data_IF_135678190111
#
_entry.id   IF_135678190111
#
_cell.length_a   1.000
_cell.length_b   1.000
_cell.length_c   1.000
_cell.angle_alpha   90.00
_cell.angle_beta   90.00
_cell.angle_gamma   90.00
#
_symmetry.space_group_name_H-M   'P 1'
#
loop_
_entity.id
_entity.type
_entity.pdbx_description
1 polymer ?
#
# COMPACT_ATOMS: atom_id res chain seq x y z
N UNK A 1 -4.25 24.90 3.80
CA UNK A 1 -3.97 24.28 4.57
C UNK A 1 -3.79 23.18 3.84
N UNK A 2 -2.85 22.61 4.61
CA UNK A 2 -2.30 21.39 4.21
C UNK A 2 -2.78 20.44 4.60
N UNK A 3 -3.43 19.64 3.93
CA UNK A 3 -3.90 18.23 4.43
C UNK A 3 -3.14 16.95 4.41
N UNK A 4 -2.10 17.23 5.45
CA UNK A 4 -1.36 16.21 5.73
C UNK A 4 -2.09 14.82 6.14
N UNK A 5 -2.45 13.66 5.08
CA UNK A 5 -2.65 12.59 5.03
C UNK A 5 -1.91 11.46 5.73
N UNK A 6 -0.48 11.87 6.27
CA UNK A 6 0.64 11.06 6.33
C UNK A 6 0.33 10.50 7.88
N UNK A 7 0.64 9.35 7.84
CA UNK A 7 0.65 8.28 8.51
C UNK A 7 1.98 8.56 9.11
N UNK A 8 2.77 9.12 10.27
CA UNK A 8 3.93 8.93 10.56
C UNK A 8 4.20 7.82 11.46
N UNK A 9 3.20 7.27 11.95
CA UNK A 9 3.48 6.25 13.38
C UNK A 9 1.83 5.81 13.33
N UNK A 10 2.00 4.13 12.78
CA UNK A 10 0.60 3.18 13.15
C UNK A 10 0.33 3.01 14.15
N UNK A 11 0.85 3.31 15.18
CA UNK A 11 0.40 3.31 16.57
C UNK A 11 -0.85 4.79 16.56
N UNK A 12 -0.87 5.41 16.25
CA UNK A 12 -1.80 7.16 16.35
C UNK A 12 -2.42 6.93 14.79
N UNK A 13 -2.50 5.80 14.26
CA UNK A 13 -3.84 5.87 13.11
C UNK A 13 -4.95 6.16 13.33
N UNK A 14 -5.35 5.54 14.51
CA UNK A 14 -6.93 6.26 14.86
C UNK A 14 -7.03 7.78 15.30
N UNK A 15 -6.06 8.46 15.23
CA UNK A 15 -5.56 10.23 15.16
C UNK A 15 -5.88 10.65 13.85
N UNK A 16 -5.06 9.57 12.68
CA UNK A 16 -5.06 10.31 11.38
C UNK A 16 -6.69 10.53 10.45
N UNK A 17 -6.14 11.89 9.90
CA UNK A 17 -7.46 11.98 8.78
C UNK A 17 -7.67 11.13 8.39
N UNK A 18 -7.22 9.98 7.80
CA UNK A 18 -7.92 8.55 7.16
C UNK A 18 -8.84 8.27 8.00
N UNK A 19 -8.44 7.51 9.34
CA UNK A 19 -9.13 7.07 10.42
C UNK A 19 -10.53 8.36 9.94
N UNK A 20 -10.23 9.27 10.83
CA UNK A 20 -11.80 10.61 10.77
C UNK A 20 -12.11 10.73 9.62
N UNK A 21 -11.61 10.27 8.69
CA UNK A 21 -12.19 10.54 7.35
C UNK A 21 -13.39 9.40 7.29
N UNK A 22 -13.21 8.25 7.32
CA UNK A 22 -13.46 6.68 7.27
C UNK A 22 -14.83 7.01 8.29
N UNK A 23 -14.50 7.51 9.71
CA UNK A 23 -15.30 7.12 10.77
C UNK A 23 -16.73 8.13 10.51
N UNK A 24 -16.21 9.42 10.39
CA UNK A 24 -17.50 10.11 9.90
C UNK A 24 -18.24 9.97 8.49
N UNK A 25 -17.58 9.38 7.63
CA UNK A 25 -18.12 8.68 6.40
C UNK A 25 -19.69 7.72 6.36
N UNK A 26 -18.92 6.61 7.31
CA UNK A 26 -19.49 5.30 7.95
C UNK A 26 -20.99 6.00 8.89
N UNK A 27 -21.01 7.38 10.08
CA UNK A 27 -21.65 7.99 10.76
C UNK A 27 -22.28 8.50 9.86
N UNK A 28 -22.49 9.41 8.85
CA UNK A 28 -22.85 10.18 8.40
C UNK A 28 -23.99 8.95 7.05
N UNK A 29 -23.82 7.81 6.84
CA UNK A 29 -24.61 7.27 5.81
C UNK A 29 -24.84 6.05 6.38
N UNK A 30 -25.33 6.17 7.88
CA UNK A 30 -26.06 5.16 8.44
C UNK A 30 -26.04 5.54 9.63
N UNK A 31 -27.72 6.11 9.87
CA UNK A 31 -27.84 6.89 11.21
C UNK A 31 -27.72 5.43 12.14
N UNK A 32 -27.61 4.25 12.04
CA UNK A 32 -28.15 3.40 12.88
C UNK A 32 -26.91 3.14 13.28
N UNK A 33 -25.78 3.67 13.02
CA UNK A 33 -24.32 3.19 12.93
C UNK A 33 -23.67 4.83 13.75
N UNK A 34 -24.28 5.54 13.95
CA UNK A 34 -23.76 6.67 14.36
C UNK A 34 -22.78 6.98 15.77
N UNK A 35 -23.45 5.86 16.21
CA UNK A 35 -22.89 5.61 17.81
C UNK A 35 -21.52 5.16 17.95
N UNK A 36 -21.63 4.34 16.48
CA UNK A 36 -20.50 2.90 16.94
C UNK A 36 -19.38 3.40 16.11
N UNK A 37 -18.25 2.96 16.57
CA UNK A 37 -16.56 3.13 16.25
C UNK A 37 -16.84 1.83 15.00
N UNK A 38 -15.66 2.25 14.25
CA UNK A 38 -14.71 1.66 12.93
C UNK A 38 -14.95 -0.15 13.67
N UNK A 39 -14.23 -0.25 14.77
CA UNK A 39 -13.68 -1.79 15.25
C UNK A 39 -15.21 -2.41 16.02
N UNK A 40 -16.04 -1.43 15.99
CA UNK A 40 -17.11 -1.96 16.61
C UNK A 40 -18.32 -2.65 15.40
N UNK A 41 -18.14 -1.97 14.07
CA UNK A 41 -19.06 -2.01 13.08
C UNK A 41 -17.99 -3.15 12.04
N UNK A 42 -16.95 -3.62 12.17
CA UNK A 42 -16.03 -4.24 11.26
C UNK A 42 -15.56 -4.96 12.51
N UNK A 43 -16.18 -6.03 13.24
CA UNK A 43 -15.75 -7.22 13.74
C UNK A 43 -14.72 -8.35 13.44
N UNK A 44 -13.80 -8.30 14.05
CA UNK A 44 -12.91 -9.19 13.28
C UNK A 44 -13.77 -10.88 13.22
N UNK A 45 -13.51 -11.71 12.44
CA UNK A 45 -13.97 -13.03 13.57
C UNK A 45 -12.78 -13.71 13.95
N UNK A 46 -13.38 -14.21 14.62
CA UNK A 46 -12.94 -15.20 15.88
C UNK A 46 -11.84 -15.75 15.21
N UNK A 47 -10.67 -16.32 14.99
CA UNK A 47 -9.51 -16.80 14.53
C UNK A 47 -9.08 -16.61 13.20
N UNK A 48 -9.98 -15.46 12.77
CA UNK A 48 -8.86 -14.56 11.38
C UNK A 48 -7.60 -14.37 11.30
N UNK A 49 -6.65 -14.79 10.27
CA UNK A 49 -4.97 -14.49 10.62
C UNK A 49 -4.95 -13.44 9.33
N UNK A 50 -4.53 -12.29 9.55
CA UNK A 50 -4.31 -11.39 9.17
C UNK A 50 -2.46 -11.06 9.09
N UNK A 51 -1.78 -12.02 8.94
CA UNK A 51 -0.47 -12.16 9.78
C UNK A 51 -0.17 -11.70 11.00
N UNK A 52 0.96 -11.43 11.05
CA UNK A 52 1.73 -11.04 12.37
C UNK A 52 0.92 -9.60 13.28
N UNK A 53 0.07 -9.23 12.40
CA UNK A 53 -0.39 -8.27 13.04
C UNK A 53 -2.19 -7.94 13.27
N UNK A 54 -2.45 -9.36 13.88
CA UNK A 54 -3.53 -9.83 13.77
C UNK A 54 -4.57 -9.04 14.80
N UNK A 55 -4.64 -7.99 15.23
CA UNK A 55 -5.64 -7.64 16.15
C UNK A 55 -6.35 -5.84 15.68
N UNK A 56 -5.75 -5.68 14.25
CA UNK A 56 -6.46 -4.08 13.53
C UNK A 56 -6.80 -3.99 12.25
N UNK A 57 -8.23 -4.24 12.06
CA UNK A 57 -8.69 -4.91 10.88
C UNK A 57 -8.11 -3.05 10.39
N UNK A 58 -8.74 -1.85 10.55
CA UNK A 58 -8.02 -0.46 10.23
C UNK A 58 -6.66 -0.67 9.56
N UNK A 59 -5.84 -1.25 10.69
CA UNK A 59 -4.42 -0.95 10.67
C UNK A 59 -4.23 -1.94 9.01
N UNK A 60 -4.57 -3.11 9.14
CA UNK A 60 -4.26 -4.03 8.12
C UNK A 60 -4.91 -3.26 6.66
N UNK A 61 -5.93 -2.94 6.72
CA UNK A 61 -6.52 -1.77 5.48
C UNK A 61 -5.82 -0.62 4.94
N UNK A 62 -5.35 0.05 5.53
CA UNK A 62 -4.64 1.38 5.53
C UNK A 62 -3.11 1.16 5.04
N UNK A 63 -2.56 -0.43 5.42
CA UNK A 63 -1.46 -0.82 4.79
C UNK A 63 -1.36 -1.61 3.29
N UNK A 64 -2.34 -1.67 3.07
CA UNK A 64 -2.71 -2.26 1.51
C UNK A 64 -2.82 -1.09 0.68
N UNK A 65 -2.96 0.45 1.33
CA UNK A 65 -2.90 1.31 0.36
C UNK A 65 -1.62 2.41 0.48
N UNK A 66 -1.83 3.25 -0.49
CA UNK A 66 -0.49 4.40 -0.47
C UNK A 66 -0.92 5.17 0.74
N UNK A 67 -1.32 4.94 1.49
CA UNK A 67 -2.07 6.00 2.59
C UNK A 67 -2.72 7.25 2.35
N UNK A 68 -3.22 7.33 0.79
CA UNK A 68 -4.21 8.19 -0.01
C UNK A 68 -5.66 7.76 0.69
N UNK A 69 -6.54 9.05 0.60
CA UNK A 69 -7.55 8.87 1.41
C UNK A 69 -8.85 7.94 -0.28
N UNK A 70 -8.27 8.57 -1.49
CA UNK A 70 -8.64 8.14 -2.70
C UNK A 70 -8.53 6.40 -2.50
N UNK A 71 -7.35 5.89 -2.40
CA UNK A 71 -7.00 4.80 -1.83
C UNK A 71 -7.79 3.81 -0.90
N UNK A 72 -7.87 4.40 0.09
CA UNK A 72 -8.17 3.86 1.37
C UNK A 72 -9.99 3.41 1.03
N UNK A 73 -11.00 4.60 0.36
CA UNK A 73 -12.26 4.98 -0.34
C UNK A 73 -12.02 3.61 -1.19
N UNK A 74 -11.30 3.36 -2.26
CA UNK A 74 -11.71 2.41 -3.63
C UNK A 74 -11.91 0.90 -2.58
N UNK A 75 -10.38 1.21 -1.85
CA UNK A 75 -9.91 -0.52 -0.95
C UNK A 75 -11.41 -0.60 -0.24
N UNK A 76 -12.42 -0.14 0.59
CA UNK A 76 -13.50 -0.13 1.48
C UNK A 76 -14.22 -0.43 0.09
N UNK A 77 -14.67 0.18 -0.94
CA UNK A 77 -16.35 -0.07 -1.95
C UNK A 77 -15.48 -1.47 -2.30
N UNK A 78 -14.57 -2.07 -2.87
CA UNK A 78 -14.07 -3.14 -3.01
C UNK A 78 -14.63 -4.29 -1.84
N UNK A 79 -13.96 -4.28 -0.55
CA UNK A 79 -14.38 -5.01 0.81
C UNK A 79 -16.09 -5.23 0.62
N UNK A 80 -16.74 -4.10 0.36
CA UNK A 80 -18.02 -3.95 0.65
C UNK A 80 -18.91 -4.76 -0.44
N UNK A 81 -18.24 -4.60 -1.59
CA UNK A 81 -18.86 -5.33 -2.77
C UNK A 81 -18.59 -6.97 -2.88
N UNK A 82 -17.14 -7.24 -2.07
CA UNK A 82 -17.22 -9.09 -1.61
C UNK A 82 -17.91 -9.19 -0.55
N UNK A 83 -18.03 -8.62 0.50
CA UNK A 83 -18.87 -8.80 1.38
C UNK A 83 -20.90 -8.79 0.88
N UNK A 84 -20.58 -7.94 0.16
CA UNK A 84 -22.56 -8.11 -0.54
C UNK A 84 -22.75 -9.78 -1.26
N UNK A 85 -21.70 -10.12 -2.02
CA UNK A 85 -21.22 -11.19 -2.91
C UNK A 85 -21.51 -12.56 -1.82
N UNK A 86 -20.59 -12.26 -0.54
CA UNK A 86 -20.67 -13.47 1.06
C UNK A 86 -21.80 -14.04 1.83
N UNK A 87 -22.37 -12.63 1.64
CA UNK A 87 -22.84 -12.07 2.89
C UNK A 87 -22.57 -11.59 4.29
N UNK A 88 -21.45 -12.39 4.09
CA UNK A 88 -20.57 -12.49 5.59
C UNK A 88 -19.03 -11.49 5.58
N UNK A 89 -18.20 -11.18 6.38
CA UNK A 89 -16.72 -10.71 6.38
C UNK A 89 -16.54 -11.87 6.98
N UNK A 90 -15.37 -12.85 6.01
CA UNK A 90 -14.19 -13.34 6.78
C UNK A 90 -13.19 -13.26 5.80
N UNK A 91 -12.01 -14.33 6.01
CA UNK A 91 -11.05 -14.48 5.61
C UNK A 91 -10.41 -14.10 4.25
N UNK A 92 -11.22 -15.38 3.39
CA UNK A 92 -11.53 -15.71 2.20
C UNK A 92 -12.01 -13.94 1.67
N UNK A 93 -13.32 -13.44 1.59
CA UNK A 93 -13.57 -11.89 1.72
C UNK A 93 -12.29 -10.93 1.93
N UNK A 94 -11.67 -10.79 2.42
CA UNK A 94 -10.72 -9.99 3.12
C UNK A 94 -8.92 -10.46 2.00
N UNK A 95 -9.32 -11.53 1.87
CA UNK A 95 -8.16 -11.92 0.50
C UNK A 95 -8.74 -11.70 -0.63
N UNK A 96 -9.37 -12.04 -0.97
CA UNK A 96 -10.01 -11.78 -2.84
C UNK A 96 -10.25 -10.03 -2.56
N UNK A 97 -11.03 -9.63 -1.83
CA UNK A 97 -10.57 -7.94 -1.40
C UNK A 97 -9.24 -7.26 -1.56
N UNK A 98 -8.09 -7.54 -1.11
CA UNK A 98 -6.98 -7.69 -1.16
C UNK A 98 -6.17 -7.83 -2.46
N UNK A 99 -6.53 -8.88 -3.30
CA UNK A 99 -6.26 -9.18 -4.46
C UNK A 99 -7.06 -8.41 -5.79
N UNK A 100 -8.07 -8.37 -5.44
CA UNK A 100 -8.76 -7.59 -6.48
C UNK A 100 -8.18 -5.53 -6.28
N UNK A 101 -7.98 -5.39 -5.14
CA UNK A 101 -7.73 -4.00 -5.34
C UNK A 101 -6.39 -3.83 -5.29
N UNK A 102 -5.49 -4.51 -5.37
CA UNK A 102 -3.71 -4.67 -5.51
C UNK A 102 -3.59 -4.60 -7.22
N UNK A 103 -4.56 -5.41 -7.96
CA UNK A 103 -4.72 -5.84 -8.98
C UNK A 103 -5.07 -4.22 -10.05
N UNK A 104 -6.57 -3.47 -9.22
CA UNK A 104 -6.54 -2.28 -9.81
C UNK A 104 -5.49 -1.21 -9.67
N UNK A 105 -4.92 -0.97 -8.02
CA UNK A 105 -4.28 -0.17 -8.03
C UNK A 105 -2.66 -0.19 -9.15
N UNK A 106 -2.06 -1.16 -9.46
CA UNK A 106 -1.29 -1.84 -10.38
C UNK A 106 -1.78 -1.11 -11.26
N UNK A 107 -3.30 -1.75 -11.92
CA UNK A 107 -3.28 -1.78 -13.90
C UNK A 107 -4.19 -0.57 -13.69
N UNK A 108 -4.55 0.49 -12.76
CA UNK A 108 -4.87 1.71 -13.10
C UNK A 108 -4.16 3.46 -12.02
N UNK A 109 -4.18 3.27 -10.88
CA UNK A 109 -3.84 3.90 -10.71
C UNK A 109 -1.99 4.15 -10.37
N UNK A 110 -1.42 3.53 -10.28
CA UNK A 110 0.37 3.09 -10.55
C UNK A 110 0.56 3.46 -12.32
N UNK A 111 -0.21 2.79 -12.85
CA UNK A 111 -0.59 2.93 -14.55
C UNK A 111 -0.42 4.41 -14.90
N UNK A 112 -1.47 4.95 -14.81
CA UNK A 112 -1.85 6.21 -13.85
C UNK A 112 -0.54 7.24 -14.17
N UNK A 113 -0.15 7.21 -13.10
CA UNK A 113 0.96 7.88 -12.89
C UNK A 113 1.95 7.54 -13.42
N UNK A 114 3.07 6.61 -13.67
CA UNK A 114 3.80 5.97 -14.25
C UNK A 114 4.11 6.11 -15.97
N UNK A 115 3.23 6.27 -16.61
CA UNK A 115 2.89 6.14 -18.46
C UNK A 115 3.40 7.19 -18.46
N UNK A 116 2.94 8.80 -18.09
CA UNK A 116 3.53 9.76 -18.78
C UNK A 116 4.38 9.81 -18.70
N UNK A 117 5.38 9.38 -17.72
CA UNK A 117 7.09 9.75 -17.18
C UNK A 117 7.69 8.38 -18.22
N UNK A 118 7.23 6.98 -18.61
CA UNK A 118 7.68 5.84 -18.47
C UNK A 118 7.73 5.71 -19.80
N UNK A 119 5.81 5.72 -20.31
CA UNK A 119 5.59 5.51 -21.54
C UNK A 119 5.58 3.90 -21.91
N UNK A 120 6.58 3.48 -23.04
CA UNK A 120 6.22 2.15 -23.63
C UNK A 120 7.60 1.31 -22.40
N UNK A 121 8.22 1.79 -21.43
CA UNK A 121 9.21 1.38 -20.48
C UNK A 121 8.30 0.29 -19.26
N UNK A 122 6.92 1.07 -19.44
CA UNK A 122 5.74 0.77 -18.12
C UNK A 122 5.68 -0.80 -18.05
N UNK A 123 5.96 -2.14 -19.00
CA UNK A 123 5.51 -3.27 -19.02
C UNK A 123 7.13 -3.77 -18.79
N UNK A 124 8.08 -3.08 -18.82
CA UNK A 124 9.42 -3.24 -18.30
C UNK A 124 9.84 -3.33 -17.16
N UNK A 125 9.15 -2.02 -16.30
CA UNK A 125 9.14 -1.50 -14.88
C UNK A 125 8.42 -2.50 -14.45
N UNK A 126 7.14 -3.13 -14.53
CA UNK A 126 6.69 -4.15 -14.28
C UNK A 126 6.97 -5.32 -14.02
N UNK A 127 7.76 -5.76 -15.11
CA UNK A 127 8.83 -7.21 -15.12
C UNK A 127 9.90 -6.90 -14.34
N UNK A 128 10.45 -5.74 -14.09
CA UNK A 128 11.37 -5.27 -12.56
C UNK A 128 11.27 -5.48 -11.63
N UNK A 129 9.95 -5.20 -11.42
CA UNK A 129 9.38 -5.19 -10.18
C UNK A 129 8.70 -6.72 -9.63
N UNK A 130 8.58 -7.31 -10.39
CA UNK A 130 8.02 -8.95 -10.03
C UNK A 130 9.34 -9.73 -9.86
N UNK A 131 10.66 -9.24 -10.83
CA UNK A 131 11.99 -9.40 -10.60
C UNK A 131 12.58 -9.02 -9.23
N UNK A 132 12.03 -7.90 -8.68
CA UNK A 132 12.63 -7.53 -7.26
C UNK A 132 11.89 -8.57 -6.23
N UNK A 133 10.51 -8.77 -6.02
CA UNK A 133 9.89 -9.28 -5.13
C UNK A 133 9.68 -8.99 -4.23
N UNK A 134 9.15 -9.36 -3.37
CA UNK A 134 8.83 -8.70 -2.16
C UNK A 134 9.31 -8.34 -0.85
N UNK A 135 10.62 -8.88 -0.91
CA UNK A 135 11.74 -8.78 -0.02
C UNK A 135 12.56 -7.34 -0.14
N UNK A 136 13.60 -6.89 1.03
CA UNK A 136 14.33 -6.04 1.07
C UNK A 136 15.32 -5.91 0.17
N UNK A 137 15.72 -5.17 -0.74
CA UNK A 137 16.69 -5.20 -1.65
C UNK A 137 17.91 -3.83 -1.38
N UNK A 138 19.26 -4.26 -1.62
CA UNK A 138 19.94 -3.13 -2.05
C UNK A 138 19.52 -2.56 -3.19
N UNK A 139 19.94 -1.51 -3.34
CA UNK A 139 19.73 -0.57 -4.66
C UNK A 139 20.95 -1.16 -5.65
N UNK A 140 22.74 -1.86 -5.43
CA UNK A 140 22.85 -2.83 -6.02
C UNK A 140 22.21 -4.00 -6.36
N UNK A 141 21.59 -4.58 -5.60
CA UNK A 141 20.35 -5.79 -6.40
C UNK A 141 19.40 -5.18 -6.92
N UNK A 142 19.23 -3.86 -6.57
CA UNK A 142 17.89 -3.15 -7.59
C UNK A 142 18.64 -3.39 -9.23
N UNK A 143 20.18 -2.70 -9.01
CA UNK A 143 20.75 -2.14 -10.20
C UNK A 143 21.05 -3.53 -11.12
N UNK A 144 21.57 -4.57 -10.46
CA UNK A 144 21.44 -6.39 -11.23
C UNK A 144 20.17 -7.02 -11.79
N UNK A 145 19.11 -6.30 -11.45
CA UNK A 145 18.12 -6.89 -11.84
C UNK A 145 17.15 -6.44 -13.00
N UNK A 146 17.52 -4.94 -12.99
CA UNK A 146 17.71 -4.03 -13.73
C UNK A 146 18.31 -4.05 -15.03
N UNK A 147 19.65 -4.62 -15.07
CA UNK A 147 20.49 -4.93 -15.90
C UNK A 147 20.10 -6.23 -16.24
N UNK A 148 19.32 -6.84 -15.98
CA UNK A 148 18.91 -8.12 -16.28
C UNK A 148 17.99 -8.23 -17.53
N UNK A 149 17.17 -7.06 -17.12
CA UNK A 149 15.92 -6.90 -17.83
C UNK A 149 16.27 -6.70 -19.65
N UNK A 150 15.78 -7.38 -20.52
CA UNK A 150 16.46 -6.78 -22.10
C UNK A 150 15.38 -5.87 -22.23
N UNK A 151 15.76 -4.73 -21.97
CA UNK A 151 15.37 -3.21 -22.70
C UNK A 151 16.32 -2.42 -21.89
N UNK A 152 16.26 -1.47 -23.11
CA UNK A 152 16.89 0.32 -22.89
C UNK A 152 15.93 1.14 -22.18
N UNK A 153 16.14 1.28 -20.64
CA UNK A 153 15.54 2.37 -19.92
C UNK A 153 15.45 3.75 -20.40
N UNK A 154 14.75 4.36 -20.17
CA UNK A 154 14.72 6.01 -20.53
C UNK A 154 15.63 6.90 -19.17
N UNK A 155 14.87 5.62 -18.10
CA UNK A 155 15.70 6.60 -16.75
C UNK A 155 17.13 5.51 -16.08
N UNK A 156 18.13 5.99 -15.80
CA UNK A 156 18.71 5.30 -15.19
C UNK A 156 18.76 4.57 -13.95
N UNK A 157 19.18 3.17 -13.47
CA UNK A 157 18.54 2.72 -12.39
C UNK A 157 18.26 3.31 -11.16
N UNK A 158 18.84 4.08 -10.84
CA UNK A 158 19.01 4.94 -9.74
C UNK A 158 17.95 6.47 -10.03
N UNK A 159 17.59 6.82 -10.85
CA UNK A 159 16.66 8.05 -11.11
C UNK A 159 15.22 7.30 -11.28
N UNK A 160 15.10 5.80 -11.61
CA UNK A 160 13.89 5.13 -11.80
C UNK A 160 13.81 4.87 -10.52
N UNK A 161 14.34 4.22 -9.52
CA UNK A 161 14.16 4.49 -8.08
C UNK A 161 13.71 5.50 -7.66
N UNK A 162 14.36 6.72 -7.57
CA UNK A 162 13.89 7.97 -6.95
C UNK A 162 12.83 7.62 -7.45
N UNK A 163 12.21 7.73 -8.85
CA UNK A 163 11.22 8.10 -9.72
C UNK A 163 9.82 7.46 -9.22
N UNK A 164 9.96 5.95 -8.83
CA UNK A 164 9.22 4.69 -7.99
C UNK A 164 8.94 5.46 -6.62
N UNK A 165 10.13 5.76 -6.11
CA UNK A 165 9.95 6.10 -4.83
C UNK A 165 8.62 7.20 -4.41
N UNK A 166 8.90 8.66 -5.32
CA UNK A 166 8.22 9.60 -5.54
C UNK A 166 6.56 9.22 -5.48
N UNK A 167 6.39 8.27 -6.56
CA UNK A 167 5.02 7.61 -7.04
C UNK A 167 4.55 7.02 -5.91
N UNK A 168 5.39 6.12 -4.60
CA UNK A 168 5.19 5.49 -3.14
C UNK A 168 5.26 4.22 -3.72
N UNK A 169 5.57 3.47 -4.99
CA UNK A 169 5.55 2.26 -5.05
C UNK A 169 6.65 1.86 -4.97
N UNK A 170 7.93 1.64 -3.99
CA UNK A 170 9.33 1.66 -3.06
C UNK A 170 9.37 2.41 -1.60
N UNK A 171 9.58 1.97 -0.72
CA UNK A 171 9.98 2.65 0.72
C UNK A 171 10.81 2.03 0.90
N UNK A 172 11.89 3.26 1.77
CA UNK A 172 13.23 2.88 2.08
C UNK A 172 13.04 1.79 3.73
N UNK A 173 13.61 1.15 3.94
CA UNK A 173 13.32 0.08 5.45
C UNK A 173 15.25 0.24 6.07
N UNK A 174 14.61 0.26 6.99
CA UNK A 174 15.99 -0.23 8.03
C UNK A 174 15.55 -0.78 9.31
N UNK A 175 16.76 -0.99 9.87
CA UNK A 175 16.65 -1.44 11.65
C UNK A 175 16.97 -0.73 12.57
N UNK A 176 15.90 -0.05 12.98
CA UNK A 176 15.57 0.90 13.75
C UNK A 176 16.53 0.32 15.44
N UNK A 177 16.74 1.28 16.19
CA UNK A 177 16.60 0.86 17.80
C UNK A 177 15.60 -0.47 18.32
N UNK A 178 16.71 -1.42 18.86
CA UNK A 178 15.85 -2.92 19.37
C UNK A 178 15.32 -3.60 18.46
N UNK A 179 15.95 -3.48 17.20
CA UNK A 179 15.41 -4.40 15.87
C UNK A 179 14.37 -4.38 15.15
N UNK A 180 13.69 -3.09 15.58
CA UNK A 180 11.97 -3.08 14.65
C UNK A 180 12.24 -2.71 13.48
N UNK A 181 11.93 -2.82 12.50
CA UNK A 181 11.60 -2.55 11.62
C UNK A 181 11.08 -1.31 11.08
N UNK A 182 11.97 -0.52 10.29
CA UNK A 182 11.43 1.48 10.34
C UNK A 182 11.34 1.24 8.95
N UNK A 183 9.96 2.32 8.06
CA UNK A 183 9.83 2.10 7.17
C UNK A 183 9.63 3.25 6.65
N UNK A 184 10.45 3.74 5.82
CA UNK A 184 9.44 5.43 5.23
C UNK A 184 9.65 5.63 3.30
N UNK A 185 8.42 6.24 3.55
CA UNK A 185 7.71 6.54 1.49
C UNK A 185 7.62 8.17 2.00
N UNK A 186 7.43 8.63 0.49
CA UNK A 186 6.71 9.72 0.02
C UNK A 186 5.01 10.19 0.80
N UNK A 187 4.18 9.24 1.02
CA UNK A 187 3.40 9.02 1.98
C UNK A 187 2.95 8.26 3.16
N UNK A 188 4.83 8.19 3.92
CA UNK A 188 4.15 7.47 4.97
C UNK A 188 5.80 7.58 5.72
N UNK A 189 6.05 8.77 7.26
CA UNK A 189 7.34 9.28 7.81
C UNK A 189 7.83 10.01 6.77
N UNK A 190 7.11 11.23 6.36
CA UNK A 190 7.74 11.68 5.23
C UNK A 190 9.47 11.90 5.06
N UNK A 191 10.07 11.76 3.73
CA UNK A 191 11.48 12.22 4.04
C UNK A 191 11.80 12.07 2.02
N UNK A 192 12.67 12.10 1.41
CA UNK A 192 13.29 11.88 0.75
C UNK A 192 14.08 10.58 0.54
N UNK A 193 13.80 10.33 -0.94
CA UNK A 193 14.72 8.45 -0.81
C UNK A 193 16.06 8.76 -0.64
N UNK A 194 16.65 7.52 0.15
CA UNK A 194 17.98 7.25 0.24
C UNK A 194 18.61 5.84 -0.20
N UNK A 195 19.40 6.64 -0.81
CA UNK A 195 20.05 5.72 -1.85
C UNK A 195 20.65 4.29 -0.82
N UNK A 196 21.20 4.56 0.93
CA UNK A 196 22.27 4.28 1.22
C UNK A 196 21.38 3.27 2.44
N UNK A 197 19.78 2.87 2.52
CA UNK A 197 18.98 2.40 3.07
C UNK A 197 18.49 1.36 2.53
N UNK A 198 17.76 0.23 2.37
CA UNK A 198 17.66 -0.80 2.15
C UNK A 198 15.83 -0.61 1.40
N UNK A 199 15.59 -1.60 0.06
CA UNK A 199 14.42 -1.13 -0.48
C UNK A 199 13.40 -1.74 -0.36
N UNK A 200 12.42 -2.12 -0.02
CA UNK A 200 11.11 -2.09 -0.42
C UNK A 200 9.92 -2.13 -1.54
N UNK A 201 9.21 -3.12 -2.09
CA UNK A 201 8.10 -2.90 -2.99
C UNK A 201 7.33 -2.85 -2.04
N UNK A 202 6.19 -1.81 -1.87
CA UNK A 202 5.10 -1.78 -0.96
C UNK A 202 4.52 -3.12 -0.60
N UNK A 203 3.26 -3.31 0.17
CA UNK A 203 2.78 -4.22 0.25
C UNK A 203 1.61 -4.34 -0.73
N UNK A 204 1.17 -3.28 -0.34
CA UNK A 204 -0.39 -2.86 -1.54
C UNK A 204 -0.19 -3.39 -2.66
N UNK A 205 0.77 -3.36 -3.61
CA UNK A 205 1.15 -3.55 -4.98
C UNK A 205 1.33 -4.85 -4.79
N UNK A 206 1.61 -5.61 -3.98
CA UNK A 206 2.29 -7.29 -4.09
C UNK A 206 1.26 -8.25 -4.93
N UNK A 207 0.15 -8.25 -4.61
CA UNK A 207 -0.64 -9.23 -5.29
C UNK A 207 -0.66 -8.85 -7.10
N UNK A 208 -0.93 -7.64 -7.22
CA UNK A 208 -1.14 -6.98 -8.18
C UNK A 208 0.29 -7.04 -9.03
N UNK A 209 1.58 -7.42 -8.75
CA UNK A 209 2.70 -7.88 -9.07
C UNK A 209 2.84 -9.02 -9.14
N UNK A 210 1.92 -9.73 -8.55
CA UNK A 210 2.05 -11.19 -8.63
C UNK A 210 3.73 -11.79 -7.91
N UNK A 211 3.96 -11.14 -6.50
CA UNK A 211 5.32 -11.22 -5.75
C UNK A 211 5.07 -11.19 -4.19
#
# INVERSE_FOLDING_TARGET
MDLNWGVNNMSEIYQSGLYKMVDKRIKTSCNELSDKSFGEIFQIPKGMNYGERRRDLFKSLVLQTLFRPRDLINLLKTLQKEINKSGTFNEHVYKETSKKYSNWLVNNEIANEINPVLRDDYKYVIELLRLCGARDLSVKSFTERYNSVKHEFRLSPLDLLEFLYNVGIIENTWKGKGGKYMHRSIFRNEGDFDRNLQLRIIPAVWNGLMV
#
